data_IF_548478003148
#
_entry.id   IF_548478003148
#
_cell.length_a   1.000
_cell.length_b   1.000
_cell.length_c   1.000
_cell.angle_alpha   90.00
_cell.angle_beta   90.00
_cell.angle_gamma   90.00
#
_symmetry.space_group_name_H-M   'P 1'
#
loop_
_entity.id
_entity.type
_entity.pdbx_description
1 polymer ?
#
# COMPACT_ATOMS: atom_id res chain seq x y z
N UNK A 1 23.09 19.73 -29.01
CA UNK A 1 22.17 19.81 -28.27
C UNK A 1 21.04 18.75 -28.17
N UNK A 2 20.82 17.92 -27.65
CA UNK A 2 20.16 16.77 -27.81
C UNK A 2 19.30 17.37 -26.10
N UNK A 3 17.62 17.20 -26.67
CA UNK A 3 16.61 17.12 -25.57
C UNK A 3 16.14 16.26 -25.18
N UNK A 4 16.39 15.83 -23.82
CA UNK A 4 15.79 14.95 -23.25
C UNK A 4 14.25 14.50 -23.58
N UNK A 5 14.15 13.76 -24.24
CA UNK A 5 12.86 13.36 -24.14
C UNK A 5 11.80 13.18 -22.54
N UNK A 6 10.75 13.77 -22.48
CA UNK A 6 10.27 13.59 -21.23
C UNK A 6 9.29 12.07 -21.28
N UNK A 7 9.89 11.31 -20.48
CA UNK A 7 9.54 9.95 -19.99
C UNK A 7 7.73 9.74 -19.99
N UNK A 8 6.38 9.25 -20.72
CA UNK A 8 5.31 9.32 -19.95
C UNK A 8 5.09 8.96 -18.66
N UNK A 9 5.01 9.66 -17.48
CA UNK A 9 4.93 8.86 -16.38
C UNK A 9 3.68 7.75 -16.43
N UNK A 10 3.41 7.02 -16.97
CA UNK A 10 2.13 6.22 -16.55
C UNK A 10 1.23 6.40 -15.16
N UNK A 11 0.50 6.82 -15.22
CA UNK A 11 -0.47 6.84 -13.87
C UNK A 11 -1.29 5.84 -14.36
N UNK A 12 -0.57 4.68 -12.85
CA UNK A 12 -1.30 3.57 -13.17
C UNK A 12 -2.80 3.50 -11.99
N UNK A 13 -4.00 3.32 -12.99
CA UNK A 13 -5.08 2.77 -12.30
C UNK A 13 -5.03 2.03 -11.58
N UNK A 14 -4.14 0.71 -11.98
CA UNK A 14 -3.88 -0.85 -11.77
C UNK A 14 -3.07 -0.23 -10.18
N UNK A 15 -2.49 0.66 -10.06
CA UNK A 15 -1.57 0.87 -8.90
C UNK A 15 -2.05 -0.11 -7.65
N UNK A 16 -3.12 0.38 -7.62
CA UNK A 16 -4.16 0.34 -6.24
C UNK A 16 -3.99 -1.30 -5.89
N UNK A 17 -4.39 -1.77 -6.54
CA UNK A 17 -4.57 -3.21 -6.36
C UNK A 17 -3.66 -3.91 -6.34
N UNK A 18 -2.13 -3.12 -6.82
CA UNK A 18 -0.56 -3.93 -6.82
C UNK A 18 -0.01 -3.45 -5.71
N UNK A 19 -0.83 -2.31 -5.05
CA UNK A 19 0.11 -1.51 -3.71
C UNK A 19 -0.67 -2.52 -2.30
N UNK A 20 -2.24 -2.73 -2.81
CA UNK A 20 -2.49 -3.55 -1.52
C UNK A 20 -1.72 -4.74 -1.49
N UNK A 21 -1.20 -5.53 -2.38
CA UNK A 21 -0.60 -7.04 -2.69
C UNK A 21 0.19 -7.07 -1.98
N UNK A 22 1.13 -5.87 -2.59
CA UNK A 22 2.72 -5.45 -1.89
C UNK A 22 2.81 -5.48 -0.22
N UNK A 23 1.92 -4.36 -0.01
CA UNK A 23 1.43 -3.91 1.62
C UNK A 23 1.12 -5.06 2.35
N UNK A 24 0.49 -6.13 1.72
CA UNK A 24 0.10 -7.43 2.68
C UNK A 24 0.74 -8.31 2.60
N UNK A 25 1.78 -8.79 1.39
CA UNK A 25 2.98 -9.49 1.62
C UNK A 25 4.45 -8.83 2.87
N UNK A 26 4.37 -6.80 2.70
CA UNK A 26 5.26 -6.48 3.42
C UNK A 26 4.67 -6.88 5.10
N UNK A 27 3.33 -6.62 5.44
CA UNK A 27 2.78 -6.97 6.48
C UNK A 27 3.27 -8.74 7.54
N UNK A 28 2.83 -9.55 6.56
CA UNK A 28 3.08 -10.68 6.33
C UNK A 28 4.67 -11.69 6.74
N UNK A 29 5.58 -10.69 6.24
CA UNK A 29 7.14 -10.14 6.31
C UNK A 29 7.54 -10.00 7.61
N UNK A 30 6.48 -9.19 8.33
CA UNK A 30 6.55 -8.44 9.39
C UNK A 30 6.36 -9.62 10.60
N UNK A 31 5.67 -10.17 10.27
CA UNK A 31 5.10 -11.53 11.42
C UNK A 31 3.79 -11.17 11.25
N UNK A 32 2.45 -10.09 11.37
CA UNK A 32 1.56 -10.48 11.17
C UNK A 32 0.57 -11.17 10.89
N UNK A 33 -0.24 -11.74 11.06
CA UNK A 33 -1.27 -12.94 10.65
C UNK A 33 -1.99 -13.04 9.01
N UNK A 34 -2.20 -13.25 8.21
CA UNK A 34 -2.64 -12.86 6.69
C UNK A 34 -4.19 -12.49 6.99
N UNK A 35 -4.85 -12.65 7.66
CA UNK A 35 -6.37 -12.26 8.25
C UNK A 35 -6.21 -11.24 8.84
N UNK A 36 -5.42 -10.79 10.06
CA UNK A 36 -5.22 -9.45 10.47
C UNK A 36 -4.79 -8.48 9.28
N UNK A 37 -3.42 -8.97 8.62
CA UNK A 37 -3.20 -7.79 7.59
C UNK A 37 -3.81 -7.65 6.73
N UNK A 38 -4.52 -8.44 5.99
CA UNK A 38 -5.73 -8.40 4.80
C UNK A 38 -6.90 -7.76 5.57
N UNK A 39 -7.51 -7.59 6.81
CA UNK A 39 -8.02 -7.00 7.18
C UNK A 39 -8.10 -5.38 7.24
N UNK A 40 -6.37 -5.19 8.06
CA UNK A 40 -6.17 -3.79 7.97
C UNK A 40 -5.80 -2.69 6.83
N UNK A 41 -4.94 -3.71 5.67
CA UNK A 41 -4.53 -3.14 4.45
C UNK A 41 -6.12 -2.79 3.47
N UNK A 42 -6.61 -3.85 3.48
CA UNK A 42 -8.31 -3.06 2.79
C UNK A 42 -9.16 -1.90 3.76
N UNK A 43 -9.18 -1.86 5.26
CA UNK A 43 -9.38 -0.59 5.57
C UNK A 43 -8.53 0.27 5.14
N UNK A 44 -7.74 0.08 5.09
CA UNK A 44 -6.28 1.64 5.23
C UNK A 44 -6.94 1.96 3.81
N UNK A 45 -7.05 0.54 2.69
CA UNK A 45 -7.13 1.38 0.94
C UNK A 45 -8.56 1.90 0.94
N UNK A 46 -9.06 1.47 1.97
CA UNK A 46 -10.73 2.16 1.61
C UNK A 46 -10.50 3.36 1.89
N UNK A 47 -9.78 3.42 3.48
CA UNK A 47 -9.78 4.95 3.81
C UNK A 47 -8.67 6.03 3.28
N UNK A 48 -7.84 5.51 2.27
CA UNK A 48 -7.00 6.60 1.01
C UNK A 48 -7.10 5.70 -0.04
N UNK A 49 -7.95 6.00 -1.04
CA UNK A 49 -8.37 5.64 -2.43
C UNK A 49 -6.94 6.19 -2.84
N UNK A 50 -6.31 5.55 -3.41
CA UNK A 50 -5.33 5.56 -4.62
C UNK A 50 -3.39 5.91 -3.39
N UNK A 51 -3.92 5.57 -2.37
CA UNK A 51 -2.53 6.02 -1.36
C UNK A 51 -1.41 4.75 -2.14
N UNK A 52 -0.27 5.28 -2.43
CA UNK A 52 0.56 4.34 -2.31
C UNK A 52 1.45 3.23 -1.42
N UNK A 53 1.53 2.23 -1.61
CA UNK A 53 2.13 1.87 -1.17
C UNK A 53 2.78 1.74 0.14
N UNK A 54 3.37 2.21 0.22
CA UNK A 54 4.26 2.67 1.97
C UNK A 54 2.74 3.62 2.50
N UNK A 55 1.91 4.18 2.08
CA UNK A 55 1.22 4.95 2.86
C UNK A 55 0.80 3.92 3.51
N UNK A 56 0.08 2.86 2.52
CA UNK A 56 -0.92 1.74 2.97
C UNK A 56 -0.70 0.66 4.16
N UNK A 57 0.85 0.44 4.23
CA UNK A 57 1.54 -0.25 5.48
C UNK A 57 1.66 0.93 6.17
N UNK A 58 2.26 1.92 6.50
CA UNK A 58 1.83 2.69 8.07
C UNK A 58 0.77 2.58 7.91
N UNK A 59 -0.89 3.18 7.70
CA UNK A 59 -1.76 3.13 8.13
C UNK A 59 -2.65 1.68 8.66
N UNK A 60 -2.08 1.03 7.87
CA UNK A 60 -2.39 -0.86 8.30
C UNK A 60 -1.38 -1.00 9.72
N UNK A 61 -0.16 -1.00 9.72
CA UNK A 61 0.49 -0.95 10.83
C UNK A 61 -0.33 -0.15 11.94
N UNK A 62 -0.73 1.14 11.94
CA UNK A 62 -1.63 1.95 12.70
C UNK A 62 -2.59 1.25 13.40
N UNK A 63 -3.56 0.50 12.11
CA UNK A 63 -4.85 0.11 12.46
C UNK A 63 -4.28 -0.87 13.66
N UNK A 64 -3.33 -2.34 13.25
CA UNK A 64 -2.93 -3.37 14.43
C UNK A 64 -2.18 -2.79 15.10
N UNK A 65 -1.78 -1.98 15.90
CA UNK A 65 -1.44 -1.40 16.91
C UNK A 65 -2.39 -1.61 17.71
N UNK A 66 -2.31 -2.43 19.10
CA UNK A 66 -3.00 -2.18 20.61
C UNK A 66 -3.13 -0.35 20.98
N UNK A 67 -4.73 -0.50 20.62
CA UNK A 67 -4.91 1.00 21.25
C UNK A 67 -4.61 0.35 22.78
N UNK A 68 -3.72 1.28 23.25
CA UNK A 68 -3.24 1.35 24.91
C UNK A 68 -4.27 1.87 25.54
#
# INVERSE_FOLDING_TARGET
IEAPAARPVRAPVTATAGATADALSALVNLGYGQGEAAAAVAQAAGENDGSATPALIRAALKLLAPKG
#
